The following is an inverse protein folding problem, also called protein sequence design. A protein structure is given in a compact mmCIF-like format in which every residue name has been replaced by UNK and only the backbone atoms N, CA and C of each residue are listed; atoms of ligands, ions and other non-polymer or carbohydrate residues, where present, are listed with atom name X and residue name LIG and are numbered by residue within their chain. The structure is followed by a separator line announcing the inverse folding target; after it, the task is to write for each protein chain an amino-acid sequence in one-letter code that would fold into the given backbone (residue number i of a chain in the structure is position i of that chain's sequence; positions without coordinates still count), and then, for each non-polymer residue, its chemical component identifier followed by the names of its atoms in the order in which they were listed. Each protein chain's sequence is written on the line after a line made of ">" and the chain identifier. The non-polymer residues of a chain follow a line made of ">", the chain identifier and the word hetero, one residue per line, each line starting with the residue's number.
data_IF_274415392228
#
_entry.id   IF_274415392228
#
_cell.length_a   1.000
_cell.length_b   1.000
_cell.length_c   1.000
_cell.angle_alpha   90.00
_cell.angle_beta   90.00
_cell.angle_gamma   90.00
#
_symmetry.space_group_name_H-M   'P 1'
#
loop_
_entity.id
_entity.type
_entity.pdbx_description
1 polymer ?
#
# COMPACT_ATOMS: atom_id res chain seq x y z
N UNK A 1 7.94 25.15 0.33
CA UNK A 1 9.19 24.14 1.32
C UNK A 1 8.27 22.74 1.61
N UNK A 2 7.64 22.29 0.72
CA UNK A 2 6.59 20.86 1.53
C UNK A 2 6.52 19.91 0.16
N UNK A 3 7.82 20.03 -0.75
CA UNK A 3 8.15 19.45 -1.84
C UNK A 3 8.20 17.48 -1.61
N UNK A 4 8.55 17.44 -0.47
CA UNK A 4 9.02 15.82 0.15
C UNK A 4 7.66 14.80 0.83
N UNK A 5 6.34 15.44 0.72
CA UNK A 5 5.26 14.50 1.29
C UNK A 5 5.39 13.66 0.56
N UNK A 6 5.71 12.64 0.68
CA UNK A 6 5.35 11.40 -0.05
C UNK A 6 3.98 10.61 0.58
N UNK A 7 2.57 11.21 -0.64
CA UNK A 7 1.02 10.90 0.09
C UNK A 7 0.92 9.45 -0.16
N UNK A 8 1.77 8.41 0.09
CA UNK A 8 1.39 7.47 0.17
C UNK A 8 1.22 6.47 -1.20
N UNK A 9 0.26 5.22 -0.98
CA UNK A 9 -0.31 4.81 -2.01
C UNK A 9 -1.53 3.78 -1.96
N UNK A 10 -2.39 3.96 -2.80
CA UNK A 10 -3.91 2.90 -2.48
C UNK A 10 -3.27 1.48 -2.58
N UNK A 11 -4.20 0.98 -1.92
CA UNK A 11 -4.30 -0.35 -2.16
C UNK A 11 -4.72 -0.68 -3.58
N UNK A 12 -4.65 -0.17 -4.09
CA UNK A 12 -5.41 -0.36 -6.09
C UNK A 12 -4.04 -0.46 -6.47
N UNK A 13 -3.16 1.12 -6.38
CA UNK A 13 -1.72 1.07 -6.27
C UNK A 13 -0.71 -0.05 -6.42
N UNK A 14 -0.61 -0.14 -5.28
CA UNK A 14 -0.04 -1.37 -4.30
C UNK A 14 -0.48 -2.62 -5.48
N UNK A 15 -1.66 -2.95 -5.51
CA UNK A 15 -1.81 -4.65 -6.38
C UNK A 15 -1.16 -3.98 -7.85
N UNK A 16 -1.77 -2.96 -8.85
CA UNK A 16 -1.52 -2.78 -10.11
C UNK A 16 0.08 -2.66 -10.25
N UNK A 17 1.01 -2.72 -9.04
CA UNK A 17 2.58 -2.80 -9.64
C UNK A 17 2.56 -4.13 -8.63
N UNK A 18 2.16 -5.00 -7.79
CA UNK A 18 2.61 -6.06 -7.63
C UNK A 18 2.14 -7.16 -9.22
N UNK A 19 1.15 -7.00 -9.54
CA UNK A 19 0.83 -7.56 -10.87
C UNK A 19 1.57 -7.27 -12.23
N UNK A 20 2.06 -5.84 -12.72
CA UNK A 20 2.85 -5.55 -13.20
C UNK A 20 4.22 -6.37 -13.43
N UNK A 21 4.91 -6.48 -11.88
CA UNK A 21 6.04 -7.49 -11.69
C UNK A 21 5.98 -8.29 -11.70
N UNK A 22 4.77 -9.16 -11.99
CA UNK A 22 4.10 -10.36 -12.68
C UNK A 22 3.87 -11.33 -11.31
N UNK A 23 3.03 -10.78 -10.04
CA UNK A 23 2.79 -11.57 -9.15
C UNK A 23 1.11 -11.49 -9.68
N UNK A 24 0.81 -12.96 -9.34
CA UNK A 24 -0.70 -13.49 -9.42
C UNK A 24 -0.97 -13.64 -8.17
N UNK A 25 -2.51 -13.85 -7.79
CA UNK A 25 -3.52 -14.25 -6.49
C UNK A 25 -2.66 -13.17 -5.26
N UNK A 26 -2.90 -12.25 -5.98
CA UNK A 26 -2.39 -11.00 -5.25
C UNK A 26 -4.12 -10.22 -4.38
N UNK A 27 -3.24 -10.37 -2.95
CA UNK A 27 -4.15 -9.50 -1.56
C UNK A 27 -3.76 -8.57 -0.52
N UNK A 28 -4.44 -7.46 -0.74
CA UNK A 28 -3.64 -6.15 0.06
C UNK A 28 -5.57 -6.02 0.88
N UNK A 29 -4.41 -5.54 1.94
CA UNK A 29 -5.21 -5.13 2.69
C UNK A 29 -4.36 -4.26 3.81
N UNK A 30 -5.15 -3.24 4.57
CA UNK A 30 -4.93 -2.60 5.67
C UNK A 30 -4.64 -3.61 6.87
N UNK A 31 -3.74 -3.75 7.64
CA UNK A 31 -3.54 -4.43 8.97
C UNK A 31 -3.52 -3.58 10.40
N UNK A 32 -2.88 -2.19 10.18
CA UNK A 32 -3.09 -1.49 11.28
C UNK A 32 -3.32 0.05 10.76
N UNK A 33 -4.01 0.42 11.91
CA UNK A 33 -4.30 2.20 11.90
C UNK A 33 -4.13 3.15 12.80
N UNK A 34 -3.48 4.07 12.81
CA UNK A 34 -3.11 4.88 14.16
C UNK A 34 -3.93 5.92 14.24
N UNK A 35 -4.48 5.71 15.43
CA UNK A 35 -5.27 6.59 16.23
C UNK A 35 -5.22 8.17 16.25
N UNK A 36 -3.44 8.15 16.20
CA UNK A 36 -3.28 10.28 16.42
C UNK A 36 -2.73 10.29 14.79
N UNK A 37 -2.79 11.94 15.25
CA UNK A 37 -2.39 12.51 13.44
C UNK A 37 -1.58 12.02 13.19
N UNK A 38 -0.33 11.76 12.45
CA UNK A 38 -1.44 12.15 10.72
C UNK A 38 -2.05 10.66 10.66
N UNK A 39 -2.54 9.59 11.46
CA UNK A 39 -3.67 8.62 10.94
C UNK A 39 -2.99 7.42 9.92
N UNK A 40 -1.49 6.95 10.00
CA UNK A 40 -0.85 6.41 9.15
C UNK A 40 -1.65 4.86 8.94
N UNK A 41 -1.50 4.39 8.03
CA UNK A 41 -2.01 3.04 7.69
C UNK A 41 -1.08 2.55 7.10
N UNK A 42 -0.76 0.88 7.79
CA UNK A 42 0.16 -0.29 7.32
C UNK A 42 -0.50 -0.88 6.12
N UNK A 43 -0.41 -1.33 4.78
CA UNK A 43 -0.75 -1.85 4.21
C UNK A 43 0.15 -3.07 3.70
N UNK A 44 -0.75 -4.36 3.91
CA UNK A 44 0.34 -5.62 3.78
C UNK A 44 -0.14 -6.04 2.51
N UNK A 45 0.78 -6.61 1.38
CA UNK A 45 0.42 -7.62 0.41
C UNK A 45 0.85 -8.92 0.12
N UNK A 46 0.37 -9.86 -0.15
CA UNK A 46 0.51 -11.08 -0.46
C UNK A 46 0.78 -11.62 -1.93
N UNK A 47 1.37 -12.26 -2.73
CA UNK A 47 1.14 -12.88 -4.05
C UNK A 47 2.30 -13.95 -4.51
N UNK A 48 1.45 -14.88 -5.55
CA UNK A 48 2.71 -15.87 -6.06
C UNK A 48 3.03 -15.44 -7.42
N UNK A 49 4.73 -15.22 -7.15
CA UNK A 49 5.13 -15.11 -8.44
C UNK A 49 5.39 -16.51 -9.48
#
# INVERSE_FOLDING_TARGET
>A
LYADHWLGFSEVQLHQWLEAAGFTQIEVTVVSREKESPHFQTVFASGIK
#
